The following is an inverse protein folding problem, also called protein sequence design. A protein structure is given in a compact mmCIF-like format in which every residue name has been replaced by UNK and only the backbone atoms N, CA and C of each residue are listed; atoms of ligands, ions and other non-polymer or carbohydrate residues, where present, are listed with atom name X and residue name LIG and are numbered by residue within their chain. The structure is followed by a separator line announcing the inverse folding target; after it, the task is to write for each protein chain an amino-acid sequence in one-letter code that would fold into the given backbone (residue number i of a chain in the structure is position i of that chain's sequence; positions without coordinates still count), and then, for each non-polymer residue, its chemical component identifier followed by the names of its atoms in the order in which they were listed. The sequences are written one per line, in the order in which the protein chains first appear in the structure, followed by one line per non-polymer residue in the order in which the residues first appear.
data_IF_910919501217
#
_entry.id   IF_910919501217
#
_cell.length_a   1.000
_cell.length_b   1.000
_cell.length_c   1.000
_cell.angle_alpha   90.00
_cell.angle_beta   90.00
_cell.angle_gamma   90.00
#
_symmetry.space_group_name_H-M   'P 1'
#
loop_
_entity.id
_entity.type
_entity.pdbx_description
1 polymer ?
#
# COMPACT_ATOMS: atom_id res chain seq x y z
N UNK A 1 2.67 6.79 11.42
CA UNK A 1 1.55 6.80 10.54
C UNK A 1 2.54 5.72 9.57
N UNK A 2 1.75 4.74 8.88
CA UNK A 2 2.56 3.99 8.05
C UNK A 2 1.55 3.92 6.84
N UNK A 3 1.85 3.67 5.56
CA UNK A 3 1.49 3.03 4.37
C UNK A 3 2.13 2.29 3.80
N UNK A 4 1.47 1.20 4.15
CA UNK A 4 2.12 -0.66 3.31
C UNK A 4 1.63 -0.62 1.90
N UNK A 5 2.42 -0.87 0.97
CA UNK A 5 2.73 -0.62 -0.53
C UNK A 5 1.89 -2.17 -0.53
N UNK A 6 1.04 -1.97 -1.81
CA UNK A 6 0.40 -3.35 -1.99
C UNK A 6 1.38 -4.81 -2.05
N UNK A 7 2.54 -4.36 -2.94
CA UNK A 7 3.50 -5.59 -2.75
C UNK A 7 3.72 -6.14 -0.93
N UNK A 8 4.05 -5.15 -0.37
CA UNK A 8 4.27 -5.98 0.70
C UNK A 8 3.10 -6.83 1.49
N UNK A 9 1.63 -6.62 1.01
CA UNK A 9 0.59 -7.47 1.52
C UNK A 9 0.57 -8.28 0.56
N UNK A 10 0.46 -8.12 -0.10
CA UNK A 10 0.67 -9.64 -1.32
C UNK A 10 1.66 -10.74 -0.82
N UNK A 11 3.14 -10.25 -0.53
CA UNK A 11 4.33 -10.81 -0.04
C UNK A 11 4.11 -11.62 1.39
N UNK A 12 3.33 -10.77 2.14
CA UNK A 12 3.42 -11.39 3.37
C UNK A 12 2.41 -12.64 3.53
N UNK A 13 1.32 -12.77 2.54
CA UNK A 13 0.11 -13.21 2.57
C UNK A 13 0.16 -14.30 1.38
N UNK A 14 1.38 -14.51 0.07
CA UNK A 14 2.10 -15.44 -0.39
C UNK A 14 3.26 -16.11 -0.33
N UNK A 15 3.51 -15.94 1.55
CA UNK A 15 4.88 -16.29 1.66
C UNK A 15 6.23 -16.24 0.89
N UNK A 16 6.17 -15.09 0.51
CA UNK A 16 7.09 -14.34 -0.54
C UNK A 16 8.44 -14.81 0.02
N UNK A 17 9.90 -14.29 -0.65
CA UNK A 17 11.02 -13.80 0.10
C UNK A 17 11.22 -12.46 1.07
N UNK A 18 10.32 -11.70 0.97
CA UNK A 18 10.11 -10.41 1.86
C UNK A 18 9.26 -10.76 2.90
N UNK A 19 8.66 -11.79 2.79
CA UNK A 19 7.73 -11.78 3.97
C UNK A 19 7.97 -11.35 5.42
N UNK A 20 9.13 -12.06 5.92
CA UNK A 20 9.79 -12.15 6.88
C UNK A 20 9.83 -10.29 7.36
N UNK A 21 10.57 -9.66 6.36
CA UNK A 21 10.84 -8.58 6.42
C UNK A 21 9.43 -7.71 6.60
N UNK A 22 8.37 -7.62 6.23
CA UNK A 22 7.43 -6.91 5.95
C UNK A 22 6.68 -7.39 7.30
N UNK A 23 6.45 -8.72 7.72
CA UNK A 23 5.71 -9.20 9.01
C UNK A 23 5.99 -8.11 10.14
N UNK A 24 6.40 -7.78 10.62
CA UNK A 24 6.38 -7.01 11.81
C UNK A 24 5.29 -5.36 11.12
N UNK A 25 5.62 -5.28 9.97
CA UNK A 25 4.61 -3.86 9.81
C UNK A 25 2.93 -4.40 9.51
N UNK A 26 3.02 -5.47 8.96
CA UNK A 26 1.12 -6.37 8.66
C UNK A 26 0.95 -6.42 10.33
N UNK A 27 1.12 -7.50 10.94
CA UNK A 27 1.20 -7.73 12.29
C UNK A 27 0.43 -6.73 13.22
N UNK A 28 1.63 -5.60 13.34
CA UNK A 28 1.99 -4.77 14.01
C UNK A 28 0.73 -3.49 13.71
N UNK A 29 0.10 -3.98 12.00
CA UNK A 29 -0.95 -2.52 11.34
C UNK A 29 -2.24 -2.52 12.67
N UNK A 30 -3.04 -1.21 12.53
CA UNK A 30 -4.21 -0.85 13.51
C UNK A 30 -4.52 0.12 12.37
N UNK A 31 -5.44 0.83 13.04
CA UNK A 31 -6.42 2.42 12.48
C UNK A 31 -5.45 3.55 13.12
N UNK A 32 -4.82 3.45 14.21
CA UNK A 32 -3.99 4.04 14.81
C UNK A 32 -2.45 4.72 13.83
N UNK A 33 -1.92 3.53 13.49
CA UNK A 33 -0.60 3.78 12.61
C UNK A 33 -0.53 3.10 11.21
N UNK A 34 -1.48 2.69 10.61
CA UNK A 34 -1.62 2.42 9.17
C UNK A 34 -2.19 2.44 8.32
N UNK A 35 -2.28 3.21 6.90
CA UNK A 35 -3.74 3.84 6.40
C UNK A 35 -2.90 2.76 4.83
N UNK A 36 -4.41 2.56 4.45
CA UNK A 36 -4.69 1.58 3.82
C UNK A 36 -5.76 2.45 2.12
N UNK A 37 -5.17 2.60 1.61
CA UNK A 37 -5.90 3.57 0.32
C UNK A 37 -6.42 2.13 -0.58
N UNK A 38 -7.84 2.57 -1.05
CA UNK A 38 -8.36 1.67 -1.62
C UNK A 38 -7.98 1.19 -2.41
N UNK A 39 -7.10 1.71 -3.59
CA UNK A 39 -6.31 0.85 -4.46
C UNK A 39 -5.25 -0.04 -4.05
N UNK A 40 -5.02 -0.15 -2.83
CA UNK A 40 -4.32 -0.96 -2.50
C UNK A 40 -4.86 -2.18 -1.86
N UNK A 41 -6.15 -1.98 -1.68
CA UNK A 41 -7.10 -2.91 -1.50
C UNK A 41 -7.59 -3.82 -2.64
N UNK A 42 -7.56 -3.37 -3.95
CA UNK A 42 -8.32 -3.71 -4.89
C UNK A 42 -7.09 -3.96 -5.57
N UNK A 43 -5.83 -3.92 -5.82
CA UNK A 43 -4.56 -4.66 -6.23
C UNK A 43 -4.33 -5.90 -4.82
N UNK A 44 -4.11 -5.81 -3.77
CA UNK A 44 -4.02 -6.76 -3.21
C UNK A 44 -4.66 -8.12 -3.59
N UNK A 45 -6.21 -7.75 -3.33
CA UNK A 45 -7.10 -9.00 -3.45
C UNK A 45 -6.98 -9.45 -4.63
N UNK A 46 -7.16 -8.92 -5.58
CA UNK A 46 -7.35 -8.94 -7.12
C UNK A 46 -5.65 -10.04 -7.64
N UNK A 47 -4.84 -9.76 -7.29
CA UNK A 47 -3.75 -10.59 -7.02
C UNK A 47 -3.47 -12.16 -6.34
N UNK A 48 -3.89 -11.94 -4.88
CA UNK A 48 -4.21 -13.01 -4.32
C UNK A 48 -4.73 -13.66 -4.74
N UNK A 49 -5.96 -13.27 -5.19
CA UNK A 49 -7.14 -13.99 -5.47
C UNK A 49 -7.08 -14.61 -6.87
N UNK A 50 -6.00 -14.51 -7.52
CA UNK A 50 -5.66 -14.89 -9.31
C UNK A 50 -4.28 -16.08 -8.35
N UNK A 51 -3.47 -15.85 -7.54
CA UNK A 51 -2.30 -16.18 -7.49
C UNK A 51 -2.99 -17.65 -6.30
N UNK A 52 -3.40 -17.14 -5.29
CA UNK A 52 -3.82 -18.63 -3.64
C UNK A 52 -5.29 -18.61 -3.53
N UNK A 53 -5.93 -17.78 -4.81
CA UNK A 53 -7.41 -17.86 -4.68
C UNK A 53 -8.34 -17.06 -3.61
N UNK A 54 -9.63 -17.16 -3.25
CA UNK A 54 -10.38 -16.13 -3.12
C UNK A 54 -10.19 -16.03 -0.74
N UNK A 55 -9.93 -17.55 -0.66
CA UNK A 55 -10.03 -17.70 0.66
C UNK A 55 -8.77 -16.64 1.26
N UNK A 56 -7.50 -16.71 0.70
CA UNK A 56 -6.16 -16.28 0.74
C UNK A 56 -6.62 -14.66 0.79
N UNK A 57 -7.18 -14.25 -0.80
CA UNK A 57 -7.38 -13.24 -0.43
C UNK A 57 -8.41 -12.63 0.15
N UNK A 58 -9.38 -12.79 0.82
CA UNK A 58 -10.84 -12.19 1.82
C UNK A 58 -9.70 -12.59 3.36
N UNK A 59 -9.08 -13.42 4.05
CA UNK A 59 -8.08 -13.10 4.79
C UNK A 59 -7.13 -12.11 4.72
N UNK A 60 -6.54 -11.76 3.59
CA UNK A 60 -5.54 -10.39 3.64
C UNK A 60 -6.57 -9.08 3.54
N UNK A 61 -8.02 -9.14 3.13
CA UNK A 61 -9.06 -8.10 2.85
C UNK A 61 -9.19 -7.79 4.72
N UNK A 62 -9.63 -8.78 5.33
CA UNK A 62 -9.68 -9.00 6.60
C UNK A 62 -8.55 -7.75 7.44
N UNK A 63 -7.32 -8.41 7.37
CA UNK A 63 -6.57 -7.77 8.11
C UNK A 63 -6.21 -6.58 7.69
N UNK A 64 -6.11 -6.02 6.42
CA UNK A 64 -6.85 -4.61 5.87
C UNK A 64 -7.77 -4.10 6.79
N UNK A 65 -8.91 -4.33 6.66
CA UNK A 65 -10.05 -3.53 7.34
C UNK A 65 -9.61 -3.07 8.77
N UNK A 66 -8.85 -3.90 9.68
CA UNK A 66 -8.34 -3.56 10.76
C UNK A 66 -6.96 -1.74 10.60
N UNK A 67 -7.10 -1.40 9.22
CA UNK A 67 -6.26 -0.62 9.74
C UNK A 67 -7.35 0.60 9.14
N UNK A 68 -6.97 2.24 8.71
CA UNK A 68 -7.45 3.02 8.05
C UNK A 68 -7.34 3.17 6.54
N UNK A 69 -8.82 2.71 6.81
CA UNK A 69 -9.17 2.55 4.78
C UNK A 69 -9.08 3.71 4.51
N UNK A 70 -8.42 4.53 3.28
CA UNK A 70 -9.03 5.84 2.66
C UNK A 70 -9.59 5.61 1.16
N UNK A 71 -10.82 6.18 0.69
CA UNK A 71 -11.17 6.08 -0.24
C UNK A 71 -10.37 7.05 -1.35
N UNK A 72 -10.39 6.74 -2.79
CA UNK A 72 -10.14 8.14 -3.60
C UNK A 72 -11.04 9.15 -3.76
N UNK A 73 -11.22 9.75 -3.31
CA UNK A 73 -12.19 10.75 -3.34
C UNK A 73 -11.93 11.97 -4.62
N UNK A 74 -12.34 12.83 -4.63
CA UNK A 74 -12.09 14.14 -5.59
C UNK A 74 -10.70 14.81 -4.93
N UNK A 75 -10.83 15.40 -4.00
CA UNK A 75 -9.51 15.75 -2.99
C UNK A 75 -8.40 14.43 -3.30
N UNK A 76 -8.43 13.55 -3.28
CA UNK A 76 -7.28 13.10 -3.31
C UNK A 76 -6.96 12.46 -4.44
N UNK A 77 -7.75 12.54 -5.77
CA UNK A 77 -7.89 12.63 -6.93
C UNK A 77 -7.23 13.34 -7.35
N UNK A 78 -7.21 14.63 -7.64
CA UNK A 78 -6.69 16.04 -7.97
C UNK A 78 -5.22 15.79 -7.34
N UNK A 79 -4.93 15.79 -6.12
CA UNK A 79 -3.55 15.48 -5.45
C UNK A 79 -2.69 14.53 -6.00
N UNK A 80 -3.48 13.30 -6.51
CA UNK A 80 -2.70 12.27 -6.97
C UNK A 80 -2.14 12.77 -8.72
N UNK A 81 -3.52 13.36 -9.22
CA UNK A 81 -3.18 13.98 -10.72
C UNK A 81 -1.73 14.78 -10.55
N UNK A 82 -1.70 15.34 -9.17
CA UNK A 82 -0.23 17.00 -9.21
C UNK A 82 1.07 15.83 -9.15
N UNK A 83 0.99 15.01 -8.28
CA UNK A 83 1.77 13.98 -7.72
C UNK A 83 2.57 13.74 -9.04
N UNK A 84 1.52 13.17 -9.97
CA UNK A 84 1.98 12.49 -11.15
C UNK A 84 2.53 12.88 -12.05
N UNK A 85 2.06 14.44 -12.74
CA UNK A 85 2.57 15.45 -13.32
C UNK A 85 4.35 15.51 -12.41
N UNK A 86 3.82 16.09 -11.57
CA UNK A 86 5.63 16.89 -10.27
C UNK A 86 6.39 15.80 -10.63
N UNK A 87 6.51 14.54 -10.24
CA UNK A 87 7.48 13.20 -9.98
C UNK A 87 7.27 12.30 -11.16
N UNK A 88 6.61 12.47 -12.05
CA UNK A 88 6.37 11.71 -13.39
C UNK A 88 6.01 9.95 -12.74
N UNK A 89 5.12 9.94 -12.30
CA UNK A 89 4.99 8.63 -11.43
C UNK A 89 3.26 7.77 -12.03
N UNK A 90 3.14 6.73 -12.69
CA UNK A 90 2.23 6.25 -13.24
C UNK A 90 1.05 6.31 -12.26
N UNK A 91 -0.04 6.04 -12.67
CA UNK A 91 -1.60 6.25 -12.04
C UNK A 91 -1.60 5.47 -10.13
N UNK A 92 -1.31 4.30 -10.31
CA UNK A 92 -1.27 3.50 -9.00
C UNK A 92 0.00 4.34 -8.37
N UNK A 93 1.21 4.31 -8.45
CA UNK A 93 1.96 5.22 -7.67
C UNK A 93 1.96 6.26 -7.49
N UNK A 94 1.35 7.18 -7.82
CA UNK A 94 0.88 8.56 -7.61
C UNK A 94 0.07 8.60 -6.64
N UNK A 95 -0.88 7.79 -6.88
CA UNK A 95 -1.78 7.76 -5.71
C UNK A 95 -1.69 7.31 -4.72
N UNK A 96 -0.93 5.73 -4.13
CA UNK A 96 -0.39 6.05 -3.16
C UNK A 96 0.37 6.76 -2.58
N UNK A 97 1.54 7.56 -3.24
CA UNK A 97 2.38 8.45 -2.93
C UNK A 97 1.92 9.73 -2.43
N UNK A 98 0.31 9.88 -3.62
CA UNK A 98 -0.22 10.99 -2.62
C UNK A 98 -0.82 11.14 -1.00
N UNK A 99 -1.07 9.87 -1.02
CA UNK A 99 -2.23 9.72 0.07
C UNK A 99 -1.13 9.54 1.36
N UNK A 100 0.80 9.31 0.97
CA UNK A 100 0.81 9.38 2.15
C UNK A 100 1.78 10.24 2.50
N UNK A 101 2.21 11.11 1.77
CA UNK A 101 2.34 12.70 1.87
C UNK A 101 1.31 13.43 2.32
N UNK A 102 0.20 13.16 1.84
CA UNK A 102 -0.95 14.09 2.53
C UNK A 102 -1.49 13.99 4.01
N UNK A 103 -1.06 12.73 4.49
CA UNK A 103 -1.61 11.93 6.20
C UNK A 103 -0.15 11.88 6.77
N UNK A 104 1.04 12.29 5.98
CA UNK A 104 2.34 12.39 6.90
C UNK A 104 2.87 10.85 7.04
N UNK A 105 2.49 9.75 6.01
CA UNK A 105 2.83 8.61 6.64
C UNK A 105 4.21 8.39 5.90
N UNK A 106 5.13 7.80 6.55
CA UNK A 106 6.04 6.47 5.80
C UNK A 106 5.22 5.51 5.00
N UNK A 107 6.41 5.51 3.81
CA UNK A 107 4.92 4.69 2.79
C UNK A 107 6.31 3.37 2.88
N UNK A 108 6.45 2.37 2.95
CA UNK A 108 6.49 1.12 3.10
C UNK A 108 6.64 0.45 1.87
N UNK A 109 7.67 0.44 1.25
CA UNK A 109 7.09 -0.16 -0.57
C UNK A 109 9.04 -0.99 -0.99
N UNK A 110 8.41 -1.92 -2.09
CA UNK A 110 9.48 -2.70 -2.86
C UNK A 110 9.56 -2.14 -3.69
N UNK A 111 8.60 -0.87 -4.32
CA UNK A 111 8.52 -0.61 -5.75
C UNK A 111 10.18 0.70 -6.26
N UNK A 112 10.74 -0.45 -7.22
CA UNK A 112 11.69 0.87 -7.78
C UNK A 112 11.12 2.02 -8.13
N UNK A 113 10.32 2.57 -8.47
CA UNK A 113 9.83 3.84 -8.93
C UNK A 113 9.59 4.81 -7.80
N UNK A 114 9.68 3.93 -6.73
CA UNK A 114 9.23 4.77 -5.28
C UNK A 114 10.23 5.21 -4.50
N UNK A 115 11.60 4.73 -4.40
CA UNK A 115 12.38 3.78 -3.87
C UNK A 115 13.16 4.88 -3.06
N UNK A 116 13.06 6.23 -4.38
CA UNK A 116 14.09 7.58 -3.81
C UNK A 116 13.40 8.69 -3.46
N UNK A 117 12.10 8.40 -3.09
CA UNK A 117 11.14 9.44 -2.56
C UNK A 117 11.04 10.15 -1.15
N UNK A 118 10.64 10.71 -0.90
CA UNK A 118 10.91 11.25 0.36
C UNK A 118 9.76 10.79 1.39
N UNK A 119 10.09 10.30 2.21
CA UNK A 119 9.43 9.40 3.39
C UNK A 119 8.67 7.69 2.74
N UNK A 120 10.23 7.44 2.01
CA UNK A 120 9.63 6.38 1.85
C UNK A 120 10.63 5.08 2.14
N UNK A 121 10.33 4.15 2.96
CA UNK A 121 11.01 3.01 3.48
C UNK A 121 10.93 1.84 2.52
N UNK A 122 12.25 1.71 1.90
CA UNK A 122 12.39 0.34 0.73
C UNK A 122 12.07 -0.59 1.74
N UNK A 123 11.81 -1.66 0.90
CA UNK A 123 11.86 -3.09 1.71
C UNK A 123 12.99 -3.92 0.09
N UNK A 124 13.94 -4.42 0.75
CA UNK A 124 14.66 -5.22 -0.18
C UNK A 124 15.32 -6.45 0.33
#
# INVERSE_FOLDING_TARGET
MKLIDSYGWIEYFRDGPLADKYAPYIEGANMSNTLTPTIIVYEVYKRLKKERGQQVALEAFAQMTRTSILPLDEGAALSAADISLNKDLAMADAIIYSAAKTHRAELITSDQHLKDLESVTFIE
#
